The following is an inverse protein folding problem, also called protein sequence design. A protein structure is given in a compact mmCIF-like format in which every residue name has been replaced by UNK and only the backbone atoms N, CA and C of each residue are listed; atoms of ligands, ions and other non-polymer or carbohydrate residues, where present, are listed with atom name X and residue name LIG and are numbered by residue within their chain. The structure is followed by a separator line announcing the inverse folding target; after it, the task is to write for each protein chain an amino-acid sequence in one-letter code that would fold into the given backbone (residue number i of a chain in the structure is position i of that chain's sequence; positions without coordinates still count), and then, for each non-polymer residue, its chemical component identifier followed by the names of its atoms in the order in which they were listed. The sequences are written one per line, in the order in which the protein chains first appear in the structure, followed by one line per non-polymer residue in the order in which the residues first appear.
data_IF_445166085474
#
_entry.id   IF_445166085474
#
_cell.length_a   1.000
_cell.length_b   1.000
_cell.length_c   1.000
_cell.angle_alpha   90.00
_cell.angle_beta   90.00
_cell.angle_gamma   90.00
#
_symmetry.space_group_name_H-M   'P 1'
#
loop_
_entity.id
_entity.type
_entity.pdbx_description
1 polymer ?
#
# COMPACT_ATOMS: atom_id res chain seq x y z
N UNK A 1 20.42 12.13 -22.97
CA UNK A 1 20.50 10.96 -23.67
C UNK A 1 19.28 10.43 -23.07
N UNK A 2 18.26 10.22 -23.52
CA UNK A 2 16.60 9.58 -22.68
C UNK A 2 17.35 7.99 -22.61
N UNK A 3 16.80 7.63 -21.29
CA UNK A 3 16.93 6.74 -20.78
C UNK A 3 15.49 6.17 -21.25
N UNK A 4 15.15 5.24 -22.36
CA UNK A 4 14.05 4.49 -22.67
C UNK A 4 13.89 3.35 -21.70
N UNK A 5 12.28 4.02 -21.15
CA UNK A 5 11.70 2.78 -20.70
C UNK A 5 11.34 1.61 -20.67
N UNK A 6 12.00 0.51 -19.80
CA UNK A 6 11.79 -1.04 -20.27
C UNK A 6 10.77 -1.49 -19.84
N UNK A 7 9.50 -1.78 -20.82
CA UNK A 7 8.36 -2.19 -20.43
C UNK A 7 8.03 -3.18 -20.41
N UNK A 8 8.35 -4.11 -20.01
CA UNK A 8 8.04 -5.60 -19.82
C UNK A 8 6.28 -6.05 -19.46
N UNK A 9 5.58 -6.13 -20.76
CA UNK A 9 4.48 -6.89 -20.99
C UNK A 9 4.47 -8.15 -20.58
N UNK A 10 3.87 -8.38 -19.76
CA UNK A 10 3.42 -10.02 -20.15
C UNK A 10 1.99 -9.94 -20.53
N UNK A 11 1.88 -11.08 -22.07
CA UNK A 11 0.53 -10.91 -22.65
C UNK A 11 -0.37 -11.67 -21.66
N UNK A 12 -1.13 -11.31 -20.77
CA UNK A 12 -2.32 -11.80 -20.28
C UNK A 12 -3.16 -12.01 -21.14
N UNK A 13 -4.31 -12.55 -21.58
CA UNK A 13 -5.14 -12.68 -22.96
C UNK A 13 -6.42 -11.57 -22.85
N UNK A 14 -7.00 -10.95 -23.78
CA UNK A 14 -8.07 -10.30 -23.70
C UNK A 14 -8.60 -9.17 -23.32
N UNK A 15 -8.55 -8.32 -24.24
CA UNK A 15 -9.49 -6.58 -24.24
C UNK A 15 -10.62 -6.92 -23.38
N UNK A 16 -10.30 -5.83 -22.70
CA UNK A 16 -11.37 -4.64 -22.24
C UNK A 16 -10.40 -3.14 -22.30
N UNK A 17 -11.44 -2.24 -22.62
CA UNK A 17 -11.18 -0.97 -22.89
C UNK A 17 -11.15 -0.27 -21.24
N UNK A 18 -9.40 0.29 -20.95
CA UNK A 18 -9.14 0.65 -19.95
C UNK A 18 -9.85 1.42 -19.21
N UNK A 19 -10.35 1.03 -17.58
CA UNK A 19 -10.56 2.31 -16.89
C UNK A 19 -9.42 2.07 -15.67
N UNK A 20 -8.91 3.17 -15.78
CA UNK A 20 -7.55 3.55 -15.01
C UNK A 20 -7.88 3.97 -13.61
N UNK A 21 -8.67 4.00 -13.19
CA UNK A 21 -9.50 3.65 -11.43
C UNK A 21 -9.60 2.35 -10.55
N UNK A 22 -9.26 1.12 -11.47
CA UNK A 22 -9.34 0.13 -10.48
C UNK A 22 -7.75 -0.27 -11.05
N UNK A 23 -6.92 0.61 -10.06
CA UNK A 23 -5.83 -0.33 -9.12
C UNK A 23 -6.10 -1.17 -8.17
N UNK A 24 -6.07 -2.21 -7.95
CA UNK A 24 -5.90 -3.08 -6.82
C UNK A 24 -4.79 -3.07 -6.48
N UNK A 25 -3.57 -3.13 -6.75
CA UNK A 25 -2.08 -3.07 -6.27
C UNK A 25 -1.58 -1.79 -6.67
N UNK A 26 -0.44 -1.24 -6.10
CA UNK A 26 0.37 -0.41 -6.21
C UNK A 26 1.71 -0.81 -5.25
N UNK A 27 3.01 -0.78 -6.18
CA UNK A 27 4.17 -0.67 -4.85
C UNK A 27 5.30 -0.16 -6.22
N UNK A 28 5.66 0.88 -5.24
CA UNK A 28 6.96 1.99 -5.96
C UNK A 28 8.03 1.47 -5.03
N UNK A 29 9.46 1.44 -5.30
CA UNK A 29 10.61 1.36 -4.48
C UNK A 29 12.38 1.55 -5.24
N UNK A 30 12.10 3.08 -5.35
CA UNK A 30 13.50 3.33 -5.74
C UNK A 30 13.27 3.94 -7.00
N UNK A 31 13.55 3.03 -8.06
CA UNK A 31 13.07 2.41 -9.72
C UNK A 31 12.55 1.95 -10.30
N UNK A 32 11.84 1.05 -9.58
CA UNK A 32 11.02 -0.34 -9.97
C UNK A 32 9.28 0.33 -9.23
N UNK A 33 8.60 0.37 -10.13
CA UNK A 33 7.27 0.09 -9.59
C UNK A 33 6.26 -1.05 -10.40
N UNK A 34 5.45 -1.35 -9.83
CA UNK A 34 4.50 -2.54 -9.64
C UNK A 34 3.10 -2.23 -10.02
N UNK A 35 2.65 -2.09 -10.82
CA UNK A 35 0.98 -1.77 -10.89
C UNK A 35 0.18 -3.06 -11.62
N UNK A 36 -1.06 -3.10 -10.86
CA UNK A 36 -1.82 -4.10 -10.98
C UNK A 36 -3.69 -3.51 -11.27
N UNK A 37 -4.27 -4.05 -12.21
CA UNK A 37 -5.47 -4.25 -12.68
C UNK A 37 -6.36 -4.85 -12.82
N UNK A 38 -7.74 -4.88 -12.48
CA UNK A 38 -8.58 -5.87 -12.49
C UNK A 38 -8.58 -7.17 -11.47
N UNK A 39 -9.71 -8.28 -11.65
CA UNK A 39 -9.29 -9.24 -10.42
C UNK A 39 -9.63 -10.54 -11.54
N UNK A 40 -8.47 -11.62 -11.41
CA UNK A 40 -9.03 -12.90 -12.20
C UNK A 40 -9.26 -13.76 -10.46
N UNK A 41 -8.61 -13.46 -9.79
CA UNK A 41 -9.25 -14.48 -8.27
C UNK A 41 -8.63 -13.36 -7.02
N UNK A 42 -9.56 -14.00 -5.92
CA UNK A 42 -9.14 -13.28 -4.29
C UNK A 42 -9.36 -14.43 -3.27
N UNK A 43 -8.25 -14.07 -2.80
CA UNK A 43 -7.94 -15.33 -1.85
C UNK A 43 -7.80 -14.29 -0.50
N UNK A 44 -8.43 -14.97 0.75
CA UNK A 44 -8.58 -14.82 1.84
C UNK A 44 -7.16 -15.50 2.62
N UNK A 45 -7.15 -16.48 2.00
CA UNK A 45 -5.86 -17.53 2.38
C UNK A 45 -4.50 -17.76 1.69
N UNK A 46 -3.19 -17.52 2.27
CA UNK A 46 -2.31 -17.67 1.55
C UNK A 46 -1.80 -19.25 1.23
N UNK A 47 -2.48 -20.04 1.74
CA UNK A 47 -2.38 -21.17 1.47
C UNK A 47 -3.07 -21.67 -0.13
N UNK A 48 -4.21 -21.50 -0.13
CA UNK A 48 -4.66 -21.50 -1.46
C UNK A 48 -4.42 -20.30 -2.51
N UNK A 49 -3.75 -19.23 -1.99
CA UNK A 49 -3.17 -18.66 -3.00
C UNK A 49 -1.34 -19.11 -3.96
N UNK A 50 -1.25 -20.01 -2.41
CA UNK A 50 0.31 -20.57 -2.86
C UNK A 50 -0.08 -22.04 -3.91
N UNK A 51 -0.94 -22.45 -3.43
CA UNK A 51 -1.31 -23.84 -4.48
C UNK A 51 -1.93 -23.79 -5.88
N UNK A 52 -2.42 -22.25 -5.67
CA UNK A 52 -3.45 -21.73 -7.42
C UNK A 52 -1.87 -21.36 -7.99
N UNK A 53 -0.93 -20.46 -7.68
CA UNK A 53 0.49 -20.39 -8.36
C UNK A 53 1.05 -21.91 -8.62
N UNK A 54 1.34 -22.66 -7.79
CA UNK A 54 2.15 -24.00 -7.59
C UNK A 54 1.13 -24.55 -9.05
N UNK A 55 0.25 -25.05 -8.93
CA UNK A 55 -1.12 -25.59 -10.36
C UNK A 55 -0.98 -24.78 -11.06
N UNK A 56 -0.28 -23.71 -11.43
CA UNK A 56 -0.67 -22.47 -13.08
C UNK A 56 -1.74 -21.99 -13.00
N UNK A 57 -2.86 -22.28 -12.19
CA UNK A 57 -3.89 -22.30 -12.06
C UNK A 57 -4.09 -20.60 -12.05
N UNK A 58 -3.09 -19.74 -11.42
CA UNK A 58 -2.72 -18.31 -11.93
C UNK A 58 -1.31 -17.98 -12.14
N UNK A 59 -1.18 -17.23 -12.61
CA UNK A 59 0.22 -16.46 -12.51
C UNK A 59 0.96 -15.71 -11.80
N UNK A 60 0.53 -15.07 -10.95
CA UNK A 60 0.72 -14.06 -10.09
C UNK A 60 -0.26 -13.41 -8.83
N UNK A 61 0.12 -13.09 -7.83
CA UNK A 61 -0.69 -13.03 -6.91
C UNK A 61 0.16 -11.64 -6.05
N UNK A 62 -0.42 -10.59 -5.74
CA UNK A 62 -0.62 -9.41 -5.38
C UNK A 62 -1.23 -9.27 -4.11
N UNK A 63 -0.62 -8.41 -2.92
CA UNK A 63 -2.11 -7.88 -1.86
C UNK A 63 -0.78 -7.80 -0.53
N UNK A 64 -1.76 -8.08 0.38
CA UNK A 64 -1.37 -8.20 1.78
C UNK A 64 -1.49 -9.29 2.55
N UNK A 65 -0.19 -9.94 3.58
CA UNK A 65 -0.32 -10.71 4.61
C UNK A 65 -0.62 -10.19 5.66
N UNK A 66 -0.72 -10.62 7.02
CA UNK A 66 -0.97 -10.30 7.98
C UNK A 66 -0.14 -11.20 8.86
N UNK A 67 -0.27 -9.97 10.13
CA UNK A 67 1.23 -10.40 10.89
C UNK A 67 0.66 -11.41 11.50
N UNK A 68 -0.93 -11.99 12.10
CA UNK A 68 -1.58 -12.78 12.32
C UNK A 68 -1.99 -14.17 11.54
N UNK A 69 -1.69 -15.43 11.71
CA UNK A 69 -1.66 -16.53 10.18
C UNK A 69 -3.29 -16.39 10.94
N UNK A 70 -4.00 -16.40 12.08
CA UNK A 70 -5.51 -16.47 12.03
C UNK A 70 -6.26 -15.22 11.06
N UNK A 71 -5.88 -14.16 10.98
CA UNK A 71 -6.27 -13.03 10.02
C UNK A 71 -6.58 -13.37 8.85
N UNK A 72 -7.57 -12.84 8.33
CA UNK A 72 -7.36 -13.93 6.92
C UNK A 72 -6.32 -12.41 5.79
N UNK A 73 -5.89 -13.05 5.01
CA UNK A 73 -4.92 -12.43 3.88
C UNK A 73 -5.64 -11.52 2.94
N UNK A 74 -5.41 -10.52 2.41
CA UNK A 74 -5.92 -9.65 1.22
C UNK A 74 -5.09 -10.23 0.33
N UNK A 75 -5.52 -11.08 -0.48
CA UNK A 75 -3.98 -11.59 -2.12
C UNK A 75 -5.23 -11.50 -3.40
N UNK A 76 -4.80 -10.93 -4.14
CA UNK A 76 -5.46 -11.26 -5.55
C UNK A 76 -4.61 -11.55 -6.44
N UNK A 77 -5.04 -12.07 -7.46
CA UNK A 77 -4.50 -12.77 -8.68
C UNK A 77 -4.63 -11.77 -9.55
N UNK A 78 -4.49 -10.49 -10.21
CA UNK A 78 -4.56 -9.79 -10.96
C UNK A 78 -4.82 -9.85 -12.62
N UNK A 79 -6.03 -9.39 -13.05
CA UNK A 79 -5.74 -9.47 -14.84
C UNK A 79 -5.20 -8.33 -15.58
N UNK A 80 -3.94 -7.79 -14.68
CA UNK A 80 -3.12 -6.91 -15.77
C UNK A 80 -1.83 -7.03 -14.74
N UNK A 81 -0.58 -6.92 -15.05
CA UNK A 81 -0.02 -6.64 -14.32
C UNK A 81 1.55 -5.96 -14.95
N UNK A 82 1.93 -5.06 -14.37
CA UNK A 82 2.57 -4.08 -14.90
C UNK A 82 3.93 -3.80 -13.95
N UNK A 83 4.97 -3.90 -14.56
CA UNK A 83 6.61 -4.12 -14.01
C UNK A 83 6.95 -2.61 -14.80
N UNK A 84 7.14 -1.43 -14.35
CA UNK A 84 7.79 -0.22 -15.16
C UNK A 84 9.76 -0.16 -14.20
N UNK A 85 10.59 -0.17 -15.04
CA UNK A 85 11.96 0.42 -14.73
C UNK A 85 11.91 2.31 -14.87
N UNK A 86 11.77 3.02 -14.15
CA UNK A 86 12.20 4.34 -14.40
C UNK A 86 11.56 5.16 -13.45
N UNK A 87 11.43 6.88 -13.44
CA UNK A 87 10.71 7.59 -12.82
C UNK A 87 9.55 8.06 -13.49
N UNK A 88 8.38 7.18 -12.66
CA UNK A 88 6.86 7.37 -13.23
C UNK A 88 6.07 8.59 -12.99
N UNK A 89 7.12 9.02 -11.78
CA UNK A 89 6.06 10.09 -11.22
C UNK A 89 6.46 11.68 -11.05
N UNK A 90 7.19 11.85 -12.01
CA UNK A 90 7.69 13.35 -12.58
C UNK A 90 6.36 14.62 -13.23
N UNK A 91 5.46 14.60 -13.47
CA UNK A 91 4.61 14.93 -14.64
C UNK A 91 3.30 15.29 -13.99
N UNK A 92 2.45 14.40 -12.59
CA UNK A 92 1.39 15.05 -12.28
C UNK A 92 1.03 14.65 -11.04
N UNK A 93 1.51 15.08 -10.03
CA UNK A 93 1.29 14.63 -8.65
C UNK A 93 -0.15 15.01 -8.43
N UNK A 94 -1.35 14.23 -7.77
CA UNK A 94 -2.64 14.27 -7.77
C UNK A 94 -3.19 15.53 -6.91
N UNK A 95 -3.90 15.73 -7.42
CA UNK A 95 -4.61 16.79 -6.03
C UNK A 95 -5.26 16.18 -5.37
N UNK A 96 -5.40 15.95 -4.48
CA UNK A 96 -6.44 15.49 -3.27
C UNK A 96 -7.68 16.18 -2.78
N UNK A 97 -8.54 15.43 -2.21
CA UNK A 97 -9.77 16.42 -2.13
C UNK A 97 -9.25 17.38 -1.16
N UNK A 98 -10.28 18.52 -0.19
CA UNK A 98 -9.94 18.96 1.11
C UNK A 98 -10.36 17.78 2.01
N UNK A 99 -9.58 18.27 3.39
CA UNK A 99 -9.53 17.31 4.28
C UNK A 99 -9.31 18.27 5.79
N UNK A 100 -9.92 17.89 6.76
CA UNK A 100 -9.80 18.26 7.79
C UNK A 100 -9.11 16.80 8.87
N UNK A 101 -8.75 16.95 10.31
CA UNK A 101 -8.36 15.91 11.04
C UNK A 101 -9.80 16.25 11.91
N UNK A 102 -10.12 15.05 11.83
CA UNK A 102 -11.19 14.67 12.87
C UNK A 102 -11.35 14.19 14.23
N UNK A 103 -10.19 13.38 14.11
CA UNK A 103 -9.78 12.62 15.90
C UNK A 103 -8.54 12.14 15.50
N UNK A 104 -7.62 12.37 16.89
CA UNK A 104 -6.79 11.78 17.69
C UNK A 104 -6.85 10.79 18.41
N UNK A 105 -5.88 9.31 18.45
CA UNK A 105 -6.13 8.39 19.08
C UNK A 105 -4.33 7.66 19.47
N UNK A 106 -4.37 8.12 20.52
CA UNK A 106 -4.60 9.07 21.81
C UNK A 106 -4.72 10.42 21.40
N UNK A 107 -5.16 11.03 22.39
CA UNK A 107 -5.53 12.36 22.56
C UNK A 107 -3.81 12.87 22.41
N UNK A 108 -3.78 14.38 21.81
CA UNK A 108 -2.21 15.33 21.53
C UNK A 108 -1.94 14.98 23.07
N UNK A 109 -2.80 15.38 24.18
CA UNK A 109 -2.20 15.33 25.38
C UNK A 109 -1.60 14.05 25.96
N UNK A 110 -2.50 13.00 25.97
CA UNK A 110 -1.66 11.69 26.46
C UNK A 110 -0.76 11.53 25.53
N UNK A 111 -0.55 11.61 24.13
CA UNK A 111 1.03 11.50 23.09
C UNK A 111 1.99 11.82 23.83
N UNK A 112 1.91 13.44 23.92
CA UNK A 112 2.73 14.04 24.73
C UNK A 112 3.33 13.57 26.12
N UNK A 113 2.44 12.84 27.23
CA UNK A 113 2.81 12.37 28.40
C UNK A 113 3.55 11.04 28.14
N UNK A 114 3.30 10.02 26.89
CA UNK A 114 3.55 8.73 27.01
C UNK A 114 4.83 9.19 25.92
N UNK A 115 5.29 10.47 25.53
CA UNK A 115 6.88 11.02 24.88
C UNK A 115 7.91 11.16 26.38
N UNK A 116 7.28 11.91 27.31
CA UNK A 116 8.06 12.15 27.95
C UNK A 116 8.49 11.18 29.21
N UNK A 117 7.45 10.29 29.66
CA UNK A 117 7.41 9.06 30.41
C UNK A 117 8.42 8.19 29.40
N UNK A 118 8.44 7.98 28.31
CA UNK A 118 9.53 7.28 27.19
C UNK A 118 10.93 7.94 27.40
N UNK A 119 11.20 9.41 27.56
CA UNK A 119 12.80 10.15 27.74
C UNK A 119 13.17 9.98 28.91
N UNK A 120 11.96 10.02 29.84
CA UNK A 120 12.50 9.68 31.27
C UNK A 120 13.00 7.73 31.05
N UNK A 121 12.62 6.69 30.66
CA UNK A 121 12.82 5.28 30.89
C UNK A 121 14.43 5.41 30.22
N UNK A 122 14.31 5.75 28.98
CA UNK A 122 15.54 6.44 28.02
C UNK A 122 16.76 6.42 29.14
N UNK A 123 16.40 7.75 29.67
CA UNK A 123 17.61 8.62 30.28
C UNK A 123 17.94 7.72 31.50
N UNK A 124 16.84 6.84 32.04
CA UNK A 124 17.16 5.92 33.33
C UNK A 124 18.16 4.41 32.85
N UNK A 125 18.56 4.33 31.50
CA UNK A 125 18.85 3.20 30.96
C UNK A 125 17.79 1.89 30.95
N UNK A 126 16.49 1.97 31.47
CA UNK A 126 15.78 0.87 31.32
C UNK A 126 15.10 0.61 29.75
N UNK A 127 15.28 1.21 28.70
CA UNK A 127 15.21 1.45 27.11
C UNK A 127 16.44 1.85 26.30
N UNK A 128 16.70 1.24 25.33
CA UNK A 128 18.20 1.39 24.84
C UNK A 128 16.66 1.97 23.25
N UNK A 129 15.76 1.96 22.83
CA UNK A 129 15.04 2.30 22.09
C UNK A 129 13.93 2.27 22.12
N UNK A 130 12.73 3.26 21.70
CA UNK A 130 11.17 2.88 22.05
C UNK A 130 10.42 4.02 20.46
N UNK A 131 9.85 3.29 19.78
CA UNK A 131 9.03 3.58 19.17
C UNK A 131 7.94 4.01 19.03
N UNK A 132 7.25 5.20 19.72
CA UNK A 132 5.68 6.13 20.04
C UNK A 132 5.01 6.37 18.47
N UNK A 133 3.32 5.40 18.34
CA UNK A 133 2.73 5.91 17.42
C UNK A 133 1.63 6.51 17.90
N UNK A 134 0.77 7.41 17.10
CA UNK A 134 -0.97 7.23 17.16
C UNK A 134 -1.68 7.76 15.79
N UNK A 135 -2.40 7.66 15.78
CA UNK A 135 -3.80 7.37 14.61
C UNK A 135 -4.33 8.97 14.78
N UNK A 136 -4.21 9.29 13.39
CA UNK A 136 -5.29 10.28 13.08
C UNK A 136 -6.40 9.97 11.99
N UNK A 137 -7.67 10.57 12.69
CA UNK A 137 -8.45 10.51 11.44
C UNK A 137 -9.26 11.29 10.54
N UNK A 138 -8.73 11.28 9.58
CA UNK A 138 -8.93 12.44 8.45
C UNK A 138 -10.45 12.33 7.60
N UNK A 139 -10.87 12.92 7.64
CA UNK A 139 -12.12 13.23 7.17
C UNK A 139 -12.10 13.77 5.34
N UNK A 140 -12.42 13.78 4.78
CA UNK A 140 -12.13 14.60 3.50
C UNK A 140 -13.72 14.79 2.95
N UNK A 141 -13.75 15.97 1.94
CA UNK A 141 -14.84 16.58 1.32
C UNK A 141 -15.64 15.76 0.28
N UNK A 142 -15.21 14.74 -0.47
CA UNK A 142 -15.24 13.86 -1.37
C UNK A 142 -14.39 12.76 -1.13
N UNK A 143 -14.58 11.64 -2.06
CA UNK A 143 -14.01 10.18 -1.90
C UNK A 143 -12.54 10.51 -2.70
N UNK A 144 -11.79 10.35 -1.67
CA UNK A 144 -10.14 10.12 -1.69
C UNK A 144 -9.88 8.48 -2.38
N UNK A 145 -9.24 8.85 -3.73
CA UNK A 145 -8.97 7.52 -4.55
C UNK A 145 -7.67 7.03 -3.83
N UNK A 146 -7.20 5.61 -3.77
CA UNK A 146 -5.99 5.34 -2.59
C UNK A 146 -4.91 5.25 -3.35
N UNK A 147 -5.18 4.91 -4.74
CA UNK A 147 -4.19 5.00 -5.88
C UNK A 147 -3.68 6.34 -5.72
N UNK A 148 -4.40 7.16 -5.92
CA UNK A 148 -4.40 8.73 -5.89
C UNK A 148 -3.24 9.41 -4.83
N UNK A 149 -3.69 8.90 -3.64
CA UNK A 149 -3.08 9.32 -1.98
C UNK A 149 -1.73 8.30 -2.07
N UNK A 150 -1.73 7.28 -2.92
CA UNK A 150 -0.66 6.28 -3.17
C UNK A 150 0.60 7.30 -3.94
N UNK A 151 0.38 7.12 -5.02
CA UNK A 151 1.22 8.22 -6.04
C UNK A 151 1.34 9.98 -5.41
N UNK A 152 0.39 10.23 -4.64
CA UNK A 152 0.93 11.85 -3.72
C UNK A 152 2.34 11.56 -3.00
N UNK A 153 2.02 10.10 -1.92
CA UNK A 153 2.99 9.89 -0.93
C UNK A 153 4.32 9.91 -0.95
N UNK A 154 4.04 8.63 -2.70
CA UNK A 154 5.67 8.30 -3.39
C UNK A 154 6.49 9.61 -3.99
N UNK A 155 5.25 10.31 -4.38
CA UNK A 155 6.18 11.50 -5.50
C UNK A 155 6.67 12.46 -4.11
N UNK A 156 6.32 12.39 -2.65
CA UNK A 156 7.15 13.23 -1.99
C UNK A 156 8.12 12.63 -1.06
N UNK A 157 8.14 11.39 -1.54
CA UNK A 157 9.28 10.49 -0.51
C UNK A 157 10.27 10.36 -1.68
N UNK A 158 11.84 11.03 -1.15
CA UNK A 158 13.09 11.51 -1.73
C UNK A 158 13.34 9.94 -2.67
N UNK A 159 12.86 9.13 -2.07
CA UNK A 159 13.57 7.60 -3.01
C UNK A 159 12.50 7.22 -3.43
N UNK A 160 11.16 7.74 -3.42
CA UNK A 160 9.99 7.42 -4.25
C UNK A 160 9.46 5.88 -3.42
N UNK A 161 9.76 5.85 -2.47
CA UNK A 161 8.41 4.43 -1.85
C UNK A 161 7.60 4.62 -1.42
N UNK A 162 6.74 3.58 -1.83
CA UNK A 162 5.30 3.61 -1.77
C UNK A 162 4.15 2.46 -1.83
N UNK A 163 3.09 2.57 -1.47
CA UNK A 163 2.32 1.23 -1.61
C UNK A 163 0.74 1.46 -1.78
N UNK A 164 -0.01 0.63 -1.96
CA UNK A 164 -1.20 0.60 -2.34
C UNK A 164 -1.76 -0.81 -2.29
N UNK A 165 -3.02 -1.47 -1.78
CA UNK A 165 -3.23 -2.33 -1.34
C UNK A 165 -5.01 -2.31 -0.78
N UNK A 166 -5.45 -3.24 -1.50
CA UNK A 166 -6.79 -3.66 -1.46
C UNK A 166 -6.93 -4.66 -0.84
N UNK A 167 -7.70 -4.21 0.43
CA UNK A 167 -7.55 -5.24 1.43
C UNK A 167 -9.29 -5.76 1.13
N UNK A 168 -9.82 -5.64 0.29
CA UNK A 168 -10.99 -6.31 0.45
C UNK A 168 -11.16 -7.54 -0.13
N UNK A 169 -10.41 -8.51 -0.33
CA UNK A 169 -10.13 -9.84 -0.60
C UNK A 169 -10.28 -10.47 0.92
N UNK A 170 -9.51 -9.88 2.11
CA UNK A 170 -10.04 -9.93 3.49
C UNK A 170 -11.20 -10.61 4.40
N UNK A 171 -12.09 -10.01 3.11
CA UNK A 171 -13.59 -10.02 3.41
C UNK A 171 -13.77 -8.86 4.95
N UNK A 172 -15.06 -9.55 5.63
CA UNK A 172 -16.08 -8.93 6.77
C UNK A 172 -15.15 -7.00 6.90
N UNK A 173 -14.73 -6.87 7.69
CA UNK A 173 -14.71 -5.27 7.99
C UNK A 173 -13.31 -4.81 7.15
N UNK A 174 -12.95 -5.35 6.01
CA UNK A 174 -11.87 -4.82 5.16
C UNK A 174 -12.63 -4.71 3.85
N UNK A 175 -13.36 -5.05 3.33
CA UNK A 175 -14.08 -4.38 2.28
C UNK A 175 -14.28 -2.88 2.33
N UNK A 176 -13.96 -2.48 0.95
CA UNK A 176 -14.16 -1.44 0.63
C UNK A 176 -13.10 -0.28 1.64
N UNK A 177 -11.70 -1.44 1.79
CA UNK A 177 -10.43 -0.66 2.38
C UNK A 177 -9.28 -0.62 1.76
N UNK A 178 -8.80 -0.21 1.61
CA UNK A 178 -6.99 0.04 1.44
C UNK A 178 -6.16 0.06 2.31
N UNK A 179 -4.67 -0.14 1.83
CA UNK A 179 -3.54 0.34 2.95
C UNK A 179 -3.32 1.07 1.85
N UNK A 180 -2.93 2.05 2.50
CA UNK A 180 -1.97 3.08 1.49
C UNK A 180 -0.73 3.38 2.47
N UNK A 181 0.51 3.79 2.31
CA UNK A 181 1.83 3.61 3.12
C UNK A 181 2.70 4.20 2.03
N UNK A 182 3.84 4.96 2.66
CA UNK A 182 5.20 4.96 2.22
C UNK A 182 5.64 5.30 3.23
N UNK A 183 6.82 4.72 2.99
CA UNK A 183 7.94 3.79 3.88
C UNK A 183 9.32 3.29 3.60
N UNK A 184 10.89 4.15 4.11
CA UNK A 184 11.85 3.50 3.54
C UNK A 184 12.37 2.46 4.21
N UNK A 185 11.72 1.81 5.35
CA UNK A 185 12.03 0.38 5.62
C UNK A 185 11.66 -0.77 4.63
N UNK A 186 12.81 -1.63 5.08
CA UNK A 186 12.56 -3.02 4.17
C UNK A 186 12.21 -4.51 5.27
N UNK A 187 11.29 -5.08 5.06
CA UNK A 187 11.61 -5.97 5.87
C UNK A 187 11.91 -7.05 5.23
N UNK A 188 13.37 -7.74 5.37
CA UNK A 188 13.79 -8.50 4.68
C UNK A 188 14.27 -10.12 5.59
#
# INVERSE_FOLDING_TARGET
MSALAEVSEFPLRNNRTDDETDSVFLLSRRQTSIRTSGVVEEFDSAFDAAEALKTGRIDSVVGALPFSPETPSALTAPLSFTRVRGDLYHSNIPSLPTSRVAGFEPSPQIHTDRVRGAIERLRAGDLDKVVLARSLTIEAESTIFPAALAEKLIALDHAHNGFCVDLSPAGGKYRGRSLVGSTPEVLI
#
